data_IF_408670629431
#
_entry.id   IF_408670629431
#
_cell.length_a   1.000
_cell.length_b   1.000
_cell.length_c   1.000
_cell.angle_alpha   90.00
_cell.angle_beta   90.00
_cell.angle_gamma   90.00
#
_symmetry.space_group_name_H-M   'P 1'
#
loop_
_entity.id
_entity.type
_entity.pdbx_description
1 polymer ?
#
# COMPACT_ATOMS: atom_id res chain seq x y z
N UNK A 1 -3.54 5.27 6.49
CA UNK A 1 -3.27 4.99 6.87
C UNK A 1 -1.74 5.11 7.73
N UNK A 2 -0.80 5.05 8.57
CA UNK A 2 0.49 4.92 8.38
C UNK A 2 1.50 4.09 9.93
N UNK A 3 2.07 2.83 8.79
CA UNK A 3 2.81 1.63 9.11
C UNK A 3 3.53 2.36 10.86
N UNK A 4 3.79 2.29 11.95
CA UNK A 4 4.62 2.76 13.45
C UNK A 4 4.07 4.02 13.94
N UNK A 5 3.36 4.16 13.19
CA UNK A 5 2.43 5.36 14.11
C UNK A 5 1.20 4.28 14.97
N UNK A 6 1.56 4.12 16.43
CA UNK A 6 0.84 3.40 17.56
C UNK A 6 -0.43 4.20 18.03
N UNK A 7 -0.68 4.38 17.62
CA UNK A 7 -2.40 5.07 18.18
C UNK A 7 -3.44 4.97 16.97
N UNK A 8 -5.06 4.86 17.39
CA UNK A 8 -6.10 5.11 16.71
C UNK A 8 -5.93 6.14 15.97
N UNK A 9 -6.07 7.18 16.77
CA UNK A 9 -5.94 8.48 15.98
C UNK A 9 -5.55 9.03 14.92
N UNK A 10 -5.76 10.22 14.67
CA UNK A 10 -4.85 11.40 13.94
C UNK A 10 -3.82 11.97 14.66
N UNK A 11 -2.50 12.05 13.79
CA UNK A 11 -1.75 12.52 15.11
C UNK A 11 -1.31 13.51 13.68
N UNK A 12 -0.40 14.63 13.99
CA UNK A 12 0.38 15.41 12.91
C UNK A 12 1.74 15.06 13.19
N UNK A 13 2.46 15.24 12.19
CA UNK A 13 3.56 14.69 12.03
C UNK A 13 4.23 15.23 10.98
N UNK A 14 5.61 15.27 11.65
CA UNK A 14 6.51 16.25 10.09
C UNK A 14 7.32 15.11 9.27
N UNK A 15 6.96 15.51 8.30
CA UNK A 15 7.03 14.30 7.10
C UNK A 15 8.03 14.53 6.02
N UNK A 16 8.81 14.06 5.62
CA UNK A 16 9.85 14.20 4.34
C UNK A 16 9.79 13.42 3.16
N UNK A 17 11.05 13.40 2.48
CA UNK A 17 10.92 12.63 1.14
C UNK A 17 10.95 10.79 1.56
N UNK A 18 10.07 10.33 0.82
CA UNK A 18 10.03 8.63 1.47
C UNK A 18 9.25 8.10 2.11
N UNK A 19 8.72 8.88 2.46
CA UNK A 19 7.39 9.13 3.76
C UNK A 19 6.38 8.69 3.19
N UNK A 20 5.53 7.56 3.62
CA UNK A 20 3.92 7.24 3.11
C UNK A 20 3.38 8.44 3.25
N UNK A 21 2.03 8.59 2.43
CA UNK A 21 1.12 9.80 2.65
C UNK A 21 2.37 10.94 2.38
N UNK A 22 2.93 11.46 2.03
CA UNK A 22 3.56 12.46 1.76
C UNK A 22 4.17 12.32 0.33
N UNK A 23 4.10 13.41 -0.66
CA UNK A 23 4.73 13.83 -1.74
C UNK A 23 5.52 15.09 -1.96
N UNK A 24 6.85 15.53 -1.33
CA UNK A 24 7.38 16.77 -1.41
C UNK A 24 7.39 17.34 -2.70
N UNK A 25 7.00 18.47 -2.99
CA UNK A 25 6.73 19.22 -4.29
C UNK A 25 8.42 20.25 -4.34
N UNK A 26 8.93 20.26 -3.71
CA UNK A 26 10.73 20.53 -3.57
C UNK A 26 11.74 19.84 -2.59
N UNK A 27 12.64 19.98 -3.22
CA UNK A 27 13.65 19.36 -2.58
C UNK A 27 13.77 19.65 -1.53
N UNK A 28 14.63 18.89 -0.69
CA UNK A 28 14.63 19.08 1.53
C UNK A 28 13.17 19.79 1.89
N UNK A 29 11.85 19.83 1.33
CA UNK A 29 11.28 20.43 1.68
C UNK A 29 10.28 19.07 3.08
N UNK A 30 9.97 19.23 3.95
CA UNK A 30 9.36 19.29 5.21
C UNK A 30 8.19 19.34 5.35
N UNK A 31 6.93 18.63 5.70
CA UNK A 31 5.95 19.30 6.17
C UNK A 31 5.07 18.42 6.96
N UNK A 32 4.39 19.50 7.87
CA UNK A 32 3.43 18.85 9.03
C UNK A 32 2.34 18.38 8.55
N UNK A 33 1.56 17.32 8.19
CA UNK A 33 0.80 16.47 7.69
C UNK A 33 0.07 15.63 8.68
N UNK A 34 -1.43 15.81 9.12
CA UNK A 34 -2.33 14.76 9.92
C UNK A 34 -2.54 13.43 9.08
N UNK A 35 -2.05 12.21 9.86
CA UNK A 35 -1.82 11.09 9.61
C UNK A 35 -2.70 10.37 10.43
N UNK A 36 -3.68 9.20 10.19
CA UNK A 36 -4.14 8.29 10.63
C UNK A 36 -2.88 7.03 11.30
N UNK A 37 -3.01 6.72 12.49
CA UNK A 37 -1.99 5.40 12.61
C UNK A 37 -2.21 4.24 12.10
N UNK A 38 -1.90 3.38 12.48
CA UNK A 38 -2.01 1.71 12.25
C UNK A 38 -2.89 0.99 12.99
N UNK A 39 -3.07 1.45 14.07
CA UNK A 39 -4.51 0.67 15.29
C UNK A 39 -5.77 0.90 14.58
N UNK A 40 -6.50 -0.07 13.98
CA UNK A 40 -7.84 -0.17 13.64
C UNK A 40 -9.03 0.35 14.22
N UNK A 41 -9.94 0.80 14.43
CA UNK A 41 -11.23 1.60 15.18
C UNK A 41 -11.92 2.07 13.93
N UNK A 42 -13.57 1.67 14.89
CA UNK A 42 -14.46 2.32 14.26
C UNK A 42 -14.88 3.29 13.59
N UNK A 43 -14.03 4.67 13.77
CA UNK A 43 -13.90 5.47 13.11
C UNK A 43 -13.14 5.93 11.42
N UNK A 44 -12.61 4.54 10.76
CA UNK A 44 -12.54 4.14 9.97
C UNK A 44 -13.52 3.81 8.84
N UNK A 45 -13.28 5.03 7.57
CA UNK A 45 -14.52 4.81 6.65
C UNK A 45 -14.45 3.22 5.52
N UNK A 46 -12.79 3.30 4.97
CA UNK A 46 -12.68 1.77 4.00
C UNK A 46 -11.47 1.41 5.01
N UNK A 47 -11.06 0.07 4.31
CA UNK A 47 -9.90 -0.50 4.73
C UNK A 47 -9.65 -1.79 3.12
N UNK A 48 -8.61 -1.59 3.45
CA UNK A 48 -7.44 -2.33 2.03
C UNK A 48 -6.68 -3.65 2.20
N UNK A 49 -7.54 -4.90 1.81
CA UNK A 49 -6.88 -6.12 2.65
C UNK A 49 -6.50 -6.69 1.25
N UNK A 50 -5.94 -7.75 1.22
CA UNK A 50 -5.32 -8.58 0.59
C UNK A 50 -5.63 -10.20 0.71
N UNK A 51 -6.00 -11.06 -0.08
CA UNK A 51 -6.28 -11.87 0.68
C UNK A 51 -5.41 -13.62 0.06
N UNK A 52 -5.14 -13.86 1.43
CA UNK A 52 -3.80 -14.76 1.61
C UNK A 52 -4.27 -16.05 1.36
N UNK A 53 -5.25 -16.82 1.52
CA UNK A 53 -5.94 -18.06 1.73
C UNK A 53 -7.71 -17.69 1.02
N UNK A 54 -8.29 -18.81 0.70
CA UNK A 54 -9.30 -18.93 0.21
C UNK A 54 -10.01 -19.55 1.80
N UNK A 55 -11.29 -19.11 1.97
CA UNK A 55 -11.97 -19.76 2.97
C UNK A 55 -13.00 -20.70 2.48
N UNK A 56 -13.78 -21.41 3.25
CA UNK A 56 -14.36 -22.43 3.23
C UNK A 56 -15.92 -21.84 1.94
N UNK A 57 -16.43 -20.74 2.05
CA UNK A 57 -17.37 -20.44 1.43
C UNK A 57 -16.49 -18.97 0.29
N UNK A 58 -16.88 -19.56 -0.62
CA UNK A 58 -16.23 -18.74 -2.09
C UNK A 58 -16.82 -17.08 -2.15
N UNK A 59 -16.26 -16.39 -2.16
CA UNK A 59 -16.39 -14.89 -2.11
C UNK A 59 -16.80 -14.95 -3.90
N UNK A 60 -18.32 -13.98 -4.39
CA UNK A 60 -18.46 -14.13 -5.65
C UNK A 60 -17.33 -13.01 -5.99
N UNK A 61 -16.53 -13.16 -7.05
CA UNK A 61 -16.22 -12.23 -7.50
C UNK A 61 -16.15 -12.42 -8.93
N UNK A 62 -16.78 -11.36 -9.57
CA UNK A 62 -16.73 -10.99 -10.87
C UNK A 62 -15.87 -12.06 -11.89
N UNK A 63 -15.53 -13.40 -11.89
CA UNK A 63 -14.46 -13.82 -12.54
C UNK A 63 -13.29 -14.13 -12.21
N UNK A 64 -12.65 -14.89 -12.35
CA UNK A 64 -11.52 -15.21 -11.70
C UNK A 64 -10.93 -14.34 -13.27
N UNK A 65 -10.66 -13.47 -13.24
CA UNK A 65 -9.71 -12.59 -14.26
C UNK A 65 -8.19 -12.99 -14.41
N UNK A 66 -7.90 -13.78 -14.67
CA UNK A 66 -5.85 -14.27 -14.88
C UNK A 66 -5.70 -12.83 -15.49
N UNK A 67 -5.66 -11.43 -14.82
CA UNK A 67 -5.31 -10.38 -15.74
C UNK A 67 -3.55 -10.50 -15.44
N UNK A 68 -2.74 -10.58 -17.16
CA UNK A 68 -2.30 -10.72 -17.29
C UNK A 68 -1.07 -9.78 -16.95
N UNK A 69 0.05 -10.28 -16.36
CA UNK A 69 1.27 -9.24 -15.85
C UNK A 69 1.35 -8.24 -17.02
N UNK A 70 1.44 -6.70 -16.47
CA UNK A 70 1.62 -5.82 -17.73
C UNK A 70 3.11 -6.18 -17.96
N UNK A 71 3.67 -4.52 -18.26
CA UNK A 71 5.29 -4.02 -18.93
C UNK A 71 5.86 -5.58 -17.89
N UNK A 72 7.00 -5.53 -19.46
CA UNK A 72 8.11 -6.46 -19.05
C UNK A 72 9.05 -6.19 -18.42
N UNK A 73 9.52 -6.54 -17.58
CA UNK A 73 11.27 -6.57 -16.82
C UNK A 73 12.14 -6.06 -17.49
N UNK A 74 13.02 -5.13 -17.14
CA UNK A 74 14.41 -5.13 -18.12
C UNK A 74 14.84 -6.25 -18.58
N UNK A 75 15.40 -6.37 -19.60
CA UNK A 75 16.10 -7.09 -20.74
C UNK A 75 17.41 -8.89 -19.57
N UNK A 76 17.61 -7.96 -18.42
CA UNK A 76 18.20 -9.05 -16.76
C UNK A 76 17.53 -9.85 -16.26
N UNK A 77 15.95 -8.53 -16.17
CA UNK A 77 14.88 -9.65 -15.20
C UNK A 77 13.91 -10.43 -16.15
N UNK A 78 13.81 -10.32 -17.59
CA UNK A 78 13.23 -11.43 -18.30
C UNK A 78 14.45 -12.55 -18.61
N UNK A 79 15.42 -12.29 -19.00
CA UNK A 79 16.25 -13.46 -19.26
C UNK A 79 16.84 -14.05 -17.70
N UNK A 80 16.26 -13.67 -16.29
CA UNK A 80 16.41 -14.59 -14.93
C UNK A 80 14.91 -15.21 -14.99
N UNK A 81 14.04 -14.59 -15.48
CA UNK A 81 12.80 -15.00 -15.55
C UNK A 81 12.29 -16.63 -15.90
N UNK A 82 12.77 -16.90 -17.43
CA UNK A 82 12.61 -17.79 -18.44
C UNK A 82 14.01 -18.72 -18.69
N UNK A 83 15.25 -18.28 -18.51
CA UNK A 83 16.59 -18.83 -18.58
C UNK A 83 17.33 -19.29 -17.53
N UNK A 84 16.79 -18.72 -16.24
CA UNK A 84 17.69 -19.30 -14.86
C UNK A 84 17.02 -19.67 -14.11
#
# INVERSE_FOLDING_TARGET
MKQGVLTHGRVRLLLSKGHSCYRPRRTGERKRKSVRGCIVDANLSDLNLVIIRKGEKDIHCPSPTWDPRGLAGSARRVRRTFLG
#
